data_IF_653052779307
#
_entry.id   IF_653052779307
#
_cell.length_a   1.000
_cell.length_b   1.000
_cell.length_c   1.000
_cell.angle_alpha   90.00
_cell.angle_beta   90.00
_cell.angle_gamma   90.00
#
_symmetry.space_group_name_H-M   'P 1'
#
loop_
_entity.id
_entity.type
_entity.pdbx_description
1 polymer ?
#
# COMPACT_ATOMS: atom_id res chain seq x y z
N UNK A 1 8.24 -9.71 -24.21
CA UNK A 1 9.56 -8.94 -23.85
C UNK A 1 10.65 -10.26 -24.26
N UNK A 2 11.40 -9.39 -25.46
CA UNK A 2 12.84 -9.94 -25.77
C UNK A 2 13.70 -8.82 -24.54
N UNK A 3 14.18 -10.05 -23.67
CA UNK A 3 15.95 -9.27 -23.10
C UNK A 3 16.72 -9.70 -24.02
N UNK A 4 17.61 -8.87 -24.46
CA UNK A 4 18.60 -9.04 -25.72
C UNK A 4 19.82 -9.22 -24.46
N UNK A 5 20.83 -9.61 -23.87
CA UNK A 5 21.92 -9.53 -23.66
C UNK A 5 23.13 -9.36 -24.31
N UNK A 6 23.51 -7.91 -24.24
CA UNK A 6 24.51 -7.78 -24.90
C UNK A 6 25.49 -7.01 -23.85
N UNK A 7 26.90 -7.75 -23.63
CA UNK A 7 27.55 -7.91 -22.50
C UNK A 7 28.24 -6.47 -23.68
N UNK A 8 28.98 -5.48 -22.78
CA UNK A 8 29.38 -3.84 -22.36
C UNK A 8 29.99 -3.76 -21.17
N UNK A 9 31.29 -3.29 -21.05
CA UNK A 9 31.73 -2.75 -20.13
C UNK A 9 31.93 -1.50 -20.02
N UNK A 10 31.84 -1.19 -18.47
CA UNK A 10 31.85 0.72 -18.49
C UNK A 10 31.09 1.37 -18.32
N UNK A 11 30.72 2.00 -17.66
CA UNK A 11 30.25 2.94 -17.42
C UNK A 11 28.97 3.16 -15.76
N UNK A 12 30.00 4.03 -14.91
CA UNK A 12 29.21 4.42 -13.82
C UNK A 12 27.75 5.06 -13.98
N UNK A 13 26.42 5.09 -13.63
CA UNK A 13 25.38 6.32 -14.01
C UNK A 13 24.90 5.03 -12.23
N UNK A 14 24.30 6.33 -11.52
CA UNK A 14 24.08 6.20 -10.62
C UNK A 14 22.77 5.29 -10.82
N UNK A 15 21.95 4.32 -10.16
CA UNK A 15 20.92 3.74 -10.06
C UNK A 15 20.29 4.27 -8.88
N UNK A 16 18.94 4.99 -8.86
CA UNK A 16 18.32 5.85 -7.84
C UNK A 16 17.35 3.79 -7.48
N UNK A 17 18.03 3.72 -6.03
CA UNK A 17 17.13 2.58 -5.15
C UNK A 17 15.74 3.08 -5.00
N UNK A 18 14.84 2.22 -6.05
CA UNK A 18 13.61 1.84 -5.26
C UNK A 18 13.37 0.92 -4.10
N UNK A 19 13.13 1.04 -2.82
CA UNK A 19 13.04 0.42 -1.92
C UNK A 19 12.52 -0.63 -2.01
N UNK A 20 12.01 -1.61 -2.51
CA UNK A 20 11.72 -2.68 -2.83
C UNK A 20 12.92 -3.69 -2.77
N UNK A 21 13.39 -4.86 -1.68
CA UNK A 21 14.12 -6.00 -2.21
C UNK A 21 13.07 -7.14 -2.56
N UNK A 22 13.13 -7.44 -3.87
CA UNK A 22 13.15 -8.79 -4.57
C UNK A 22 14.58 -9.57 -4.53
N UNK A 23 14.74 -10.30 -3.10
CA UNK A 23 15.63 -11.41 -3.49
C UNK A 23 14.98 -12.47 -4.14
N UNK A 24 15.70 -12.05 -5.95
CA UNK A 24 15.51 -13.60 -6.71
C UNK A 24 16.93 -13.93 -6.15
N UNK A 25 16.62 -15.48 -5.94
CA UNK A 25 17.98 -16.22 -5.66
C UNK A 25 17.91 -16.88 -6.80
N UNK A 26 18.99 -16.37 -7.83
CA UNK A 26 19.46 -17.50 -9.02
C UNK A 26 20.35 -18.27 -9.23
N UNK A 27 20.13 -19.88 -9.26
CA UNK A 27 20.87 -21.00 -9.33
C UNK A 27 21.14 -20.97 -11.00
N UNK A 28 22.75 -20.90 -11.24
CA UNK A 28 23.00 -20.64 -12.77
C UNK A 28 22.86 -22.66 -13.28
N UNK A 29 21.60 -23.01 -14.10
CA UNK A 29 21.91 -24.33 -14.13
C UNK A 29 21.23 -24.02 -15.81
N UNK A 30 22.47 -23.23 -16.65
CA UNK A 30 22.04 -23.26 -18.14
C UNK A 30 22.29 -25.01 -18.49
N UNK A 31 21.15 -25.66 -18.52
CA UNK A 31 21.51 -26.83 -19.15
C UNK A 31 19.66 -27.10 -20.00
N UNK A 32 19.42 -27.55 -20.97
CA UNK A 32 18.08 -27.89 -21.22
C UNK A 32 17.95 -29.10 -20.62
N UNK A 33 17.04 -29.17 -19.81
CA UNK A 33 16.90 -30.57 -18.59
C UNK A 33 15.67 -31.19 -19.69
N UNK A 34 16.52 -32.37 -19.38
CA UNK A 34 15.73 -33.45 -20.11
C UNK A 34 14.10 -33.75 -19.41
N UNK A 35 13.50 -34.30 -20.60
CA UNK A 35 11.47 -34.83 -19.32
C UNK A 35 11.81 -35.36 -18.19
N UNK A 36 13.26 -36.32 -17.99
CA UNK A 36 13.06 -36.80 -16.49
C UNK A 36 13.47 -36.25 -15.95
N UNK A 37 14.75 -35.30 -15.90
CA UNK A 37 15.23 -34.38 -14.84
C UNK A 37 14.31 -33.68 -14.44
N UNK A 38 13.18 -32.96 -15.33
CA UNK A 38 12.29 -32.16 -14.52
C UNK A 38 11.22 -32.99 -14.21
N UNK A 39 11.11 -34.03 -13.96
CA UNK A 39 10.18 -34.49 -13.27
C UNK A 39 10.91 -35.21 -11.66
N UNK A 40 12.32 -35.02 -11.95
CA UNK A 40 12.69 -35.78 -10.44
C UNK A 40 13.42 -34.23 -9.75
N UNK A 41 13.25 -33.19 -10.27
CA UNK A 41 13.15 -31.50 -9.97
C UNK A 41 11.37 -31.61 -9.26
N UNK A 42 10.69 -32.04 -9.58
CA UNK A 42 9.07 -31.73 -9.16
C UNK A 42 9.14 -33.02 -7.94
N UNK A 43 9.64 -33.99 -8.28
CA UNK A 43 9.35 -34.46 -6.86
C UNK A 43 10.27 -34.22 -5.66
N UNK A 44 11.36 -33.86 -5.62
CA UNK A 44 12.00 -33.34 -5.27
C UNK A 44 11.61 -32.07 -4.40
N UNK A 45 10.75 -30.94 -5.29
CA UNK A 45 9.96 -30.04 -4.97
C UNK A 45 8.97 -30.05 -4.08
N UNK A 46 7.96 -31.43 -4.38
CA UNK A 46 6.83 -32.23 -3.57
C UNK A 46 7.63 -32.53 -2.36
N UNK A 47 8.52 -32.84 -1.90
CA UNK A 47 8.90 -33.12 -0.73
C UNK A 47 9.56 -32.11 0.04
N UNK A 48 10.14 -30.74 -0.50
CA UNK A 48 10.17 -30.16 0.55
C UNK A 48 9.20 -29.06 0.71
N UNK A 49 8.21 -29.29 -0.24
CA UNK A 49 6.90 -28.56 0.09
C UNK A 49 6.02 -29.34 1.24
N UNK A 50 5.88 -30.90 1.20
CA UNK A 50 5.24 -31.37 2.60
C UNK A 50 6.44 -31.23 3.93
N UNK A 51 7.32 -30.89 3.69
CA UNK A 51 8.19 -30.75 4.71
C UNK A 51 8.22 -29.16 5.24
N UNK A 52 7.86 -28.62 4.57
CA UNK A 52 7.45 -26.77 5.02
C UNK A 52 5.84 -27.33 5.24
N UNK A 53 5.17 -27.82 5.09
CA UNK A 53 3.97 -28.05 5.14
C UNK A 53 3.59 -28.21 6.41
N UNK A 54 4.46 -29.38 7.20
CA UNK A 54 4.60 -30.11 8.22
C UNK A 54 5.36 -29.40 9.64
N UNK A 55 5.95 -28.43 9.34
CA UNK A 55 7.28 -27.86 9.84
C UNK A 55 5.94 -26.25 10.49
N UNK A 56 5.22 -26.11 9.08
CA UNK A 56 4.95 -24.20 9.60
C UNK A 56 3.13 -24.70 9.56
N UNK A 57 2.79 -25.77 8.60
CA UNK A 57 1.08 -25.60 8.83
C UNK A 57 0.48 -25.94 7.18
N UNK A 58 -0.11 -26.55 6.72
CA UNK A 58 -0.92 -26.72 5.93
C UNK A 58 -0.49 -25.90 4.89
N UNK A 59 -1.34 -24.69 5.27
CA UNK A 59 -1.30 -23.37 4.49
C UNK A 59 -0.33 -22.48 4.04
N UNK A 60 1.15 -23.00 4.63
CA UNK A 60 2.01 -22.06 4.67
C UNK A 60 3.11 -21.72 3.21
N UNK A 61 2.36 -23.10 2.41
CA UNK A 61 3.16 -23.08 0.92
C UNK A 61 2.26 -23.86 0.11
N UNK A 62 1.55 -23.31 -1.39
CA UNK A 62 0.88 -23.85 -1.91
C UNK A 62 0.84 -23.31 -3.53
N UNK A 63 0.18 -23.84 -4.35
CA UNK A 63 0.38 -23.26 -5.96
C UNK A 63 -0.28 -22.25 -5.81
N UNK A 64 0.09 -21.20 -6.99
CA UNK A 64 -1.09 -20.33 -6.67
C UNK A 64 -2.08 -20.41 -7.59
N UNK A 65 -2.14 -21.20 -8.26
CA UNK A 65 -3.73 -22.15 -9.50
C UNK A 65 -4.51 -22.41 -8.59
N UNK A 66 -4.11 -23.03 -7.26
CA UNK A 66 -4.83 -23.65 -5.85
C UNK A 66 -5.57 -22.73 -4.93
N UNK A 67 -4.99 -21.02 -4.94
CA UNK A 67 -5.16 -20.28 -4.55
C UNK A 67 -6.88 -20.16 -4.96
N UNK A 68 -7.82 -20.15 -4.08
CA UNK A 68 -9.35 -19.97 -4.76
C UNK A 68 -9.67 -18.28 -4.88
N UNK A 69 -10.13 -18.12 -6.08
CA UNK A 69 -10.01 -16.32 -6.18
C UNK A 69 -10.98 -15.94 -5.39
N UNK A 70 -10.37 -15.14 -4.37
CA UNK A 70 -11.08 -14.64 -3.07
C UNK A 70 -12.06 -13.56 -3.79
N UNK A 71 -13.01 -13.37 -3.55
CA UNK A 71 -14.14 -12.23 -3.80
C UNK A 71 -13.53 -11.12 -2.68
N UNK A 72 -13.35 -9.86 -3.49
CA UNK A 72 -12.52 -9.09 -2.36
C UNK A 72 -13.81 -7.96 -2.46
N UNK A 73 -14.22 -7.68 -0.99
CA UNK A 73 -14.61 -6.61 -0.89
C UNK A 73 -14.32 -4.99 -1.64
N UNK A 74 -14.97 -4.22 -1.60
CA UNK A 74 -14.73 -3.20 -2.57
C UNK A 74 -15.29 -1.91 -2.32
N UNK A 75 -14.59 -0.36 -2.06
CA UNK A 75 -14.84 0.49 -2.36
C UNK A 75 -15.35 1.13 -3.96
N UNK A 76 -16.21 1.54 -4.62
CA UNK A 76 -16.02 1.93 -5.45
C UNK A 76 -14.99 3.22 -5.90
N UNK A 77 -14.43 3.67 -6.91
CA UNK A 77 -13.83 4.88 -7.07
C UNK A 77 -14.75 5.70 -7.25
N UNK A 78 -16.01 5.86 -7.73
CA UNK A 78 -16.87 6.60 -8.91
C UNK A 78 -16.23 6.74 -10.03
N UNK A 79 -15.53 5.99 -10.51
CA UNK A 79 -15.05 6.20 -11.75
C UNK A 79 -14.98 4.81 -12.87
N UNK A 80 -16.02 4.45 -13.36
CA UNK A 80 -15.76 3.24 -14.36
C UNK A 80 -14.77 3.20 -14.73
N UNK A 81 -14.06 3.89 -15.58
CA UNK A 81 -12.58 3.41 -16.28
C UNK A 81 -11.64 2.97 -15.32
N UNK A 82 -11.77 3.43 -13.71
CA UNK A 82 -10.40 3.13 -13.06
C UNK A 82 -10.56 1.99 -12.45
N UNK A 83 -12.09 1.85 -11.83
CA UNK A 83 -12.56 0.62 -11.66
C UNK A 83 -12.90 -0.39 -12.30
N UNK A 84 -13.04 -0.22 -13.76
CA UNK A 84 -12.43 -2.03 -14.84
C UNK A 84 -10.91 -2.05 -14.67
N UNK A 85 -9.71 -0.58 -14.47
CA UNK A 85 -8.78 -0.92 -15.00
C UNK A 85 -8.11 -1.59 -13.51
N UNK A 86 -8.69 -1.37 -12.17
CA UNK A 86 -8.12 -1.90 -11.13
C UNK A 86 -8.51 -3.51 -11.10
N UNK A 87 -9.30 -3.95 -12.27
CA UNK A 87 -9.65 -5.45 -11.99
C UNK A 87 -10.65 -5.94 -11.12
N UNK A 88 -10.61 -4.96 -10.25
CA UNK A 88 -11.86 -6.08 -8.73
C UNK A 88 -13.01 -5.13 -8.65
N UNK A 89 -13.11 -3.74 -9.58
CA UNK A 89 -14.65 -2.97 -8.97
C UNK A 89 -14.15 -1.80 -8.47
N UNK A 90 -13.01 -1.23 -7.89
CA UNK A 90 -12.83 -0.60 -6.68
C UNK A 90 -11.72 -0.87 -6.28
N UNK A 91 -11.28 0.10 -4.95
CA UNK A 91 -10.53 0.04 -4.07
C UNK A 91 -10.38 -0.53 -3.07
N UNK A 92 -9.84 -2.28 -2.83
CA UNK A 92 -9.94 -3.58 -1.66
C UNK A 92 -10.17 -2.81 -0.47
N UNK A 93 -11.08 -3.52 0.36
CA UNK A 93 -10.97 -3.38 1.65
C UNK A 93 -9.86 -4.07 2.53
N UNK A 94 -10.12 -3.88 3.62
CA UNK A 94 -8.99 -3.96 4.52
C UNK A 94 -6.85 -3.73 3.82
N UNK A 95 -6.80 -3.13 3.29
CA UNK A 95 -5.89 -2.72 2.65
C UNK A 95 -5.13 -1.28 2.81
N UNK A 96 -3.75 -1.16 2.66
CA UNK A 96 -3.34 0.22 2.76
C UNK A 96 -2.98 0.46 1.00
N UNK A 97 -3.68 1.79 0.68
CA UNK A 97 -3.81 2.13 -0.51
C UNK A 97 -2.62 3.27 -0.59
N UNK A 98 -1.80 2.97 -1.58
CA UNK A 98 -0.97 4.81 -1.80
C UNK A 98 -1.59 5.26 -2.99
N UNK A 99 -2.03 6.71 -3.10
CA UNK A 99 -2.34 7.30 -4.39
C UNK A 99 -1.46 8.40 -4.50
N UNK A 100 -0.57 8.39 -5.80
CA UNK A 100 0.60 9.38 -5.77
C UNK A 100 0.47 9.99 -7.05
N UNK A 101 1.38 11.04 -7.32
CA UNK A 101 1.26 11.78 -8.84
C UNK A 101 1.60 13.49 -8.41
N UNK A 102 1.99 14.29 -9.37
CA UNK A 102 2.50 15.72 -9.03
C UNK A 102 1.18 16.37 -8.72
N UNK A 103 1.63 17.53 -8.28
CA UNK A 103 0.78 18.61 -7.21
C UNK A 103 -0.25 18.75 -8.08
N UNK A 104 -1.60 18.72 -7.96
CA UNK A 104 -3.27 18.90 -8.62
C UNK A 104 -2.94 18.07 -9.29
N UNK A 105 -2.53 17.14 -9.92
CA UNK A 105 -3.14 15.86 -10.34
C UNK A 105 -4.67 15.11 -10.02
N UNK A 106 -5.33 15.74 -9.08
CA UNK A 106 -6.55 15.09 -8.11
C UNK A 106 -6.71 13.86 -7.51
N UNK A 107 -5.41 13.87 -6.46
CA UNK A 107 -5.59 12.72 -5.16
C UNK A 107 -6.25 12.64 -4.44
N UNK A 108 -6.55 14.31 -4.03
CA UNK A 108 -7.76 14.48 -2.95
C UNK A 108 -9.34 14.36 -3.29
N UNK A 109 -9.31 14.69 -4.94
CA UNK A 109 -10.43 14.73 -5.48
C UNK A 109 -10.51 13.17 -5.71
N UNK A 110 -9.89 12.35 -5.57
CA UNK A 110 -9.83 11.18 -5.65
C UNK A 110 -10.31 10.17 -4.74
N UNK A 111 -9.57 10.66 -3.39
CA UNK A 111 -10.27 10.43 -2.03
C UNK A 111 -10.91 10.74 -1.59
N UNK A 112 -11.53 12.10 -1.67
CA UNK A 112 -13.24 12.56 -1.48
C UNK A 112 -13.80 11.13 -2.27
N UNK A 113 -13.98 11.15 -3.62
CA UNK A 113 -14.65 10.30 -4.73
C UNK A 113 -14.93 8.64 -3.92
N UNK A 114 -13.82 8.27 -3.18
CA UNK A 114 -13.45 7.11 -2.42
C UNK A 114 -14.42 7.17 -1.16
N UNK A 115 -14.48 8.37 -0.24
CA UNK A 115 -15.13 8.71 1.00
C UNK A 115 -16.76 8.69 0.21
N UNK A 116 -17.09 9.18 -0.44
CA UNK A 116 -18.37 9.47 -0.99
C UNK A 116 -18.83 8.11 -1.32
N UNK A 117 -18.68 7.38 -2.04
CA UNK A 117 -19.40 5.74 -2.71
C UNK A 117 -18.80 5.16 -1.18
N UNK A 118 -17.99 5.34 -0.27
CA UNK A 118 -17.83 4.26 1.29
C UNK A 118 -19.11 4.89 1.98
N UNK A 119 -19.84 5.81 2.07
CA UNK A 119 -20.73 6.76 2.19
C UNK A 119 -21.90 6.48 1.72
N UNK A 120 -22.12 6.27 0.90
CA UNK A 120 -23.09 5.64 -0.28
C UNK A 120 -23.63 4.30 0.13
N UNK A 121 -22.38 4.04 0.80
CA UNK A 121 -22.71 1.89 1.02
C UNK A 121 -23.09 1.58 2.47
N UNK A 122 -23.13 3.02 3.27
CA UNK A 122 -23.70 3.09 4.38
C UNK A 122 -22.34 3.60 5.16
N UNK A 123 -21.25 3.25 5.05
CA UNK A 123 -20.05 3.17 5.50
C UNK A 123 -19.35 4.87 6.02
N UNK A 124 -18.96 4.28 7.63
CA UNK A 124 -18.41 5.38 7.71
C UNK A 124 -17.19 6.19 7.51
N UNK A 125 -16.65 7.41 7.21
CA UNK A 125 -15.24 8.25 6.95
C UNK A 125 -14.56 8.46 7.45
N UNK A 126 -13.15 8.78 7.93
CA UNK A 126 -12.42 9.88 8.61
C UNK A 126 -11.21 10.27 7.42
N UNK A 127 -10.79 11.57 7.63
CA UNK A 127 -10.38 12.32 7.05
C UNK A 127 -8.88 12.88 8.02
N UNK A 128 -7.83 12.61 7.71
CA UNK A 128 -6.91 13.11 8.50
C UNK A 128 -6.16 14.07 8.02
N UNK A 129 -6.17 15.29 7.86
CA UNK A 129 -6.23 16.51 7.04
C UNK A 129 -4.92 17.30 7.69
N UNK A 130 -3.31 16.69 7.20
CA UNK A 130 -2.11 17.21 7.75
C UNK A 130 -1.65 18.24 7.12
N UNK A 131 -2.32 18.85 5.64
CA UNK A 131 -2.17 19.89 5.25
C UNK A 131 -2.94 21.16 5.79
N UNK A 132 -3.53 20.99 6.15
CA UNK A 132 -5.30 22.09 6.89
C UNK A 132 -5.46 22.67 5.45
N UNK A 133 -6.00 21.82 4.49
CA UNK A 133 -6.48 22.30 2.95
C UNK A 133 -7.74 21.59 2.36
N UNK A 134 -8.38 20.83 3.64
CA UNK A 134 -9.77 20.57 2.93
C UNK A 134 -10.69 21.64 2.88
N UNK A 135 -11.16 21.76 1.63
CA UNK A 135 -12.42 22.36 1.53
C UNK A 135 -13.88 21.86 1.87
N UNK A 136 -14.31 22.14 2.66
CA UNK A 136 -15.83 21.29 2.90
C UNK A 136 -16.59 21.47 1.68
N UNK A 137 -16.50 22.70 1.35
CA UNK A 137 -17.61 23.16 -0.35
C UNK A 137 -17.06 22.75 -1.10
N UNK A 138 -16.24 22.01 -1.32
CA UNK A 138 -15.40 21.41 -2.46
C UNK A 138 -16.21 19.77 -2.51
N UNK A 139 -15.76 19.74 -0.85
CA UNK A 139 -15.62 17.93 -0.76
C UNK A 139 -17.49 17.97 -0.94
N UNK A 140 -18.73 18.32 -0.28
CA UNK A 140 -19.57 19.04 -0.62
C UNK A 140 -20.42 18.68 -1.86
N UNK A 141 -19.60 19.56 -2.65
CA UNK A 141 -19.77 19.68 -4.10
C UNK A 141 -19.68 18.35 -5.06
N UNK A 142 -18.60 17.35 -4.68
CA UNK A 142 -18.58 16.40 -4.99
C UNK A 142 -19.50 15.02 -4.77
N UNK A 143 -20.32 15.11 -3.40
CA UNK A 143 -21.18 14.86 -3.25
C UNK A 143 -21.17 14.06 -1.60
N UNK A 144 -19.90 14.18 -1.16
CA UNK A 144 -19.23 14.08 0.00
C UNK A 144 -20.64 14.58 1.23
N UNK A 145 -20.86 13.29 2.61
CA UNK A 145 -21.91 13.84 3.20
C UNK A 145 -20.98 14.55 4.63
N UNK A 146 -20.73 16.02 4.32
CA UNK A 146 -19.57 16.29 5.24
C UNK A 146 -20.02 16.47 6.89
N UNK A 147 -21.31 16.36 6.67
CA UNK A 147 -22.20 16.29 8.69
C UNK A 147 -21.28 14.73 8.92
N UNK A 148 -21.49 13.70 8.25
CA UNK A 148 -21.38 12.61 8.35
C UNK A 148 -19.52 12.23 8.59
N UNK A 149 -18.70 13.18 7.78
CA UNK A 149 -17.12 12.73 7.87
C UNK A 149 -16.15 13.27 9.19
N UNK A 150 -15.94 12.74 9.76
CA UNK A 150 -14.53 12.71 10.70
C UNK A 150 -13.66 13.61 10.39
N UNK A 151 -12.77 14.57 10.69
CA UNK A 151 -12.05 15.46 10.21
C UNK A 151 -10.95 15.56 11.48
N UNK A 152 -9.67 15.23 11.37
CA UNK A 152 -8.70 15.80 12.09
C UNK A 152 -7.98 16.41 11.54
N UNK A 153 -6.92 17.18 12.22
CA UNK A 153 -5.87 18.30 12.07
C UNK A 153 -4.97 17.64 13.07
N UNK A 154 -4.35 16.76 13.37
CA UNK A 154 -2.95 16.75 13.54
C UNK A 154 -1.43 17.96 13.52
N UNK A 155 -0.65 18.49 14.70
CA UNK A 155 0.29 19.36 14.20
C UNK A 155 1.58 18.03 14.08
N UNK A 156 1.75 17.06 14.20
CA UNK A 156 2.88 16.18 14.49
C UNK A 156 2.42 14.92 13.54
N UNK A 157 3.51 14.56 12.56
CA UNK A 157 3.57 12.52 12.56
C UNK A 157 2.86 11.82 13.29
N UNK A 158 3.28 11.79 14.19
CA UNK A 158 3.30 10.84 15.22
C UNK A 158 1.88 10.97 15.62
N UNK A 159 1.47 12.04 15.75
CA UNK A 159 -0.42 12.49 16.45
C UNK A 159 -0.89 11.83 15.28
N UNK A 160 -0.96 12.05 14.12
CA UNK A 160 -1.86 11.78 12.65
C UNK A 160 -2.07 10.12 12.94
N UNK A 161 -0.63 9.61 13.06
CA UNK A 161 -0.13 8.06 12.78
C UNK A 161 -1.01 6.98 14.23
N UNK A 162 -0.90 7.86 15.41
CA UNK A 162 -1.62 7.41 16.79
C UNK A 162 -3.39 7.64 16.38
N UNK A 163 -3.70 8.90 15.78
CA UNK A 163 -5.45 8.61 15.81
C UNK A 163 -5.12 7.88 14.57
N UNK A 164 -5.03 7.66 13.51
CA UNK A 164 -5.28 6.26 12.37
C UNK A 164 -5.27 5.37 13.10
N UNK A 165 -4.07 4.37 14.14
CA UNK A 165 -4.12 3.53 14.59
C UNK A 165 -5.07 3.26 15.80
N UNK A 166 -5.70 4.43 16.08
CA UNK A 166 -6.86 4.52 17.21
C UNK A 166 -8.51 4.10 16.51
N UNK A 167 -8.57 5.13 15.22
CA UNK A 167 -9.38 4.69 14.10
C UNK A 167 -9.59 3.15 13.07
N UNK A 168 -8.46 2.58 12.74
CA UNK A 168 -8.65 1.05 12.75
C UNK A 168 -8.63 0.03 13.37
N UNK A 169 -8.08 0.14 14.86
CA UNK A 169 -8.48 -0.71 15.85
C UNK A 169 -9.88 -0.48 16.33
N UNK A 170 -10.43 0.60 16.24
CA UNK A 170 -12.22 0.90 16.53
C UNK A 170 -12.54 -0.16 15.56
N UNK A 171 -12.20 -0.50 14.75
CA UNK A 171 -13.25 -1.56 13.57
C UNK A 171 -14.75 -0.32 13.08
N UNK A 172 -14.85 0.55 13.38
CA UNK A 172 -15.74 1.31 13.29
C UNK A 172 -15.92 2.34 11.79
N UNK A 173 -14.98 2.12 11.08
CA UNK A 173 -14.35 3.12 10.17
C UNK A 173 -14.15 2.48 8.95
N UNK A 174 -14.97 2.23 7.72
CA UNK A 174 -14.17 1.51 6.93
C UNK A 174 -13.55 2.58 5.79
N UNK A 175 -13.15 4.18 6.04
CA UNK A 175 -12.41 4.37 4.92
C UNK A 175 -11.62 5.49 5.90
N UNK A 176 -10.52 5.33 5.67
CA UNK A 176 -9.81 6.30 6.67
C UNK A 176 -8.72 7.04 5.76
N UNK A 177 -8.80 8.65 5.23
CA UNK A 177 -7.80 9.05 4.32
C UNK A 177 -6.49 10.16 5.04
N UNK A 178 -5.14 9.64 4.46
CA UNK A 178 -4.68 10.60 5.25
C UNK A 178 -3.67 11.69 3.95
N UNK A 179 -4.10 12.90 4.08
CA UNK A 179 -3.74 13.58 2.91
C UNK A 179 -2.77 14.92 3.71
N UNK A 180 -1.36 15.07 3.60
CA UNK A 180 -0.88 13.81 2.89
C UNK A 180 0.33 13.64 3.77
N UNK A 181 0.85 12.37 3.25
CA UNK A 181 2.08 12.20 3.72
C UNK A 181 3.14 12.99 3.82
N UNK A 182 3.46 13.75 3.20
CA UNK A 182 4.36 14.79 2.75
C UNK A 182 4.25 16.06 3.62
N UNK A 183 3.49 16.29 4.45
CA UNK A 183 2.92 16.73 5.50
C UNK A 183 3.37 16.18 6.81
N UNK A 184 3.25 14.82 7.04
CA UNK A 184 3.49 14.57 8.16
C UNK A 184 4.89 14.55 9.03
N UNK A 185 5.22 16.04 9.15
CA UNK A 185 6.24 16.14 10.04
C UNK A 185 6.45 15.47 11.31
N UNK A 186 7.99 14.71 11.40
CA UNK A 186 8.20 14.53 12.96
C UNK A 186 8.20 15.34 14.23
N UNK A 187 8.00 15.00 15.01
CA UNK A 187 7.41 16.01 16.36
C UNK A 187 8.94 16.57 16.99
N UNK A 188 10.36 15.84 16.84
CA UNK A 188 11.73 16.10 16.75
C UNK A 188 11.88 17.19 15.86
N UNK A 189 11.52 17.19 14.41
CA UNK A 189 12.23 18.14 13.25
C UNK A 189 11.13 19.39 13.85
N UNK A 190 9.76 18.98 14.36
CA UNK A 190 9.28 20.86 14.51
C UNK A 190 9.72 21.21 16.25
N UNK A 191 10.57 20.53 16.83
CA UNK A 191 11.44 21.42 18.54
C UNK A 191 12.48 21.04 17.96
N UNK A 192 13.09 20.89 16.63
CA UNK A 192 14.26 21.01 16.51
C UNK A 192 14.60 22.25 16.00
N UNK A 193 16.40 23.13 16.23
CA UNK A 193 16.73 24.14 16.05
C UNK A 193 16.68 24.17 14.60
N UNK A 194 16.16 26.01 14.09
CA UNK A 194 16.62 25.82 12.50
C UNK A 194 18.15 25.56 12.06
N UNK A 195 18.18 24.50 11.26
CA UNK A 195 19.73 24.08 10.51
C UNK A 195 19.76 22.83 10.74
N UNK A 196 19.28 22.09 11.75
CA UNK A 196 19.45 20.75 12.11
C UNK A 196 18.79 19.78 11.40
N UNK A 197 20.02 19.04 10.99
CA UNK A 197 19.75 18.20 10.53
C UNK A 197 18.89 16.60 10.54
N UNK A 198 18.07 16.58 10.31
CA UNK A 198 16.99 15.24 10.54
C UNK A 198 16.83 14.29 9.70
N UNK A 199 18.15 13.76 8.82
CA UNK A 199 17.93 12.61 7.88
C UNK A 199 17.49 11.71 8.48
N UNK A 200 16.10 11.46 7.41
CA UNK A 200 15.32 10.00 7.12
C UNK A 200 14.25 9.68 8.35
N UNK A 201 13.90 10.46 9.62
CA UNK A 201 13.35 10.57 10.38
C UNK A 201 11.48 10.29 10.47
N UNK A 202 10.77 11.10 8.52
CA UNK A 202 9.77 10.82 8.29
C UNK A 202 9.93 9.67 7.38
N UNK A 203 10.54 9.07 7.07
CA UNK A 203 10.54 7.68 6.08
C UNK A 203 11.36 6.71 7.52
N UNK A 204 11.58 6.72 8.32
CA UNK A 204 11.29 5.90 9.72
C UNK A 204 10.33 6.27 10.48
N UNK A 205 9.71 7.07 10.63
CA UNK A 205 8.23 7.05 11.26
C UNK A 205 7.58 6.70 10.19
N UNK A 206 6.91 6.65 9.08
CA UNK A 206 6.00 5.84 7.73
C UNK A 206 6.71 4.41 7.71
N UNK A 207 8.13 4.24 8.14
CA UNK A 207 8.14 2.55 7.56
C UNK A 207 7.83 1.67 9.00
N UNK A 208 7.79 2.40 10.18
CA UNK A 208 7.62 1.74 11.28
C UNK A 208 5.82 1.81 11.60
N UNK A 209 4.91 2.75 11.08
CA UNK A 209 3.76 3.15 11.21
C UNK A 209 2.74 1.63 10.22
N UNK A 210 3.74 2.10 8.74
CA UNK A 210 3.11 1.06 7.68
C UNK A 210 3.09 -0.51 8.09
N UNK A 211 4.48 -0.56 8.80
CA UNK A 211 4.16 -2.25 9.44
C UNK A 211 3.32 -2.65 10.37
N UNK A 212 2.99 -1.76 11.20
CA UNK A 212 1.99 -1.55 12.55
C UNK A 212 0.63 -1.66 11.88
N UNK A 213 0.27 -1.26 11.22
CA UNK A 213 -0.60 -0.41 10.51
C UNK A 213 -1.11 -2.12 9.17
N UNK A 214 0.05 -2.51 8.94
CA UNK A 214 -0.40 -3.60 7.97
C UNK A 214 -0.71 -4.85 8.79
N UNK A 215 -0.34 -4.97 9.99
CA UNK A 215 -0.16 -5.93 10.65
C UNK A 215 -2.19 -6.01 12.08
N UNK A 216 -2.85 -5.12 11.37
CA UNK A 216 -3.99 -4.58 12.29
C UNK A 216 -4.71 -4.28 11.58
N UNK A 217 -5.21 -4.04 9.84
CA UNK A 217 -5.94 -4.09 8.71
C UNK A 217 -5.77 -5.86 8.18
#
# INVERSE_FOLDING_TARGET
LKISLRKSLRSRSKLKFVNSYVFVYWRRFCFMATKDEKLDKIKLLDIAVKEIQDKFGEGSIMKLGDVRKVDVDVIPTGSVSLDSALGVGGVPRGRIIEIFGPESSGKTTLALHIIREAQRQGGLAAFVDAEHALDPEYAKRIGVKVNDLFISQPDTGEQALEIVESLVRSNAVDVIVIDSVAALTPRAEIEGEMGQQHVGLQARLMSHALRKLTAIT
#
